data_IF_739052726668
#
_entry.id   IF_739052726668
#
_cell.length_a   1.000
_cell.length_b   1.000
_cell.length_c   1.000
_cell.angle_alpha   90.00
_cell.angle_beta   90.00
_cell.angle_gamma   90.00
#
_symmetry.space_group_name_H-M   'P 1'
#
loop_
_entity.id
_entity.type
_entity.pdbx_description
1 polymer ?
#
# COMPACT_ATOMS: atom_id res chain seq x y z
N UNK A 1 9.27 -7.98 9.27
CA UNK A 1 8.26 -7.96 8.07
C UNK A 1 9.13 -6.72 7.37
N UNK A 2 8.50 -7.17 5.91
CA UNK A 2 9.01 -5.93 4.98
C UNK A 2 7.54 -5.47 4.21
N UNK A 3 7.57 -4.14 4.19
CA UNK A 3 6.38 -3.06 3.62
C UNK A 3 6.89 -2.91 2.18
N UNK A 4 6.01 -2.46 1.06
CA UNK A 4 6.57 -2.24 -0.25
C UNK A 4 5.24 -1.00 0.22
N UNK A 5 5.99 0.21 -0.32
CA UNK A 5 5.07 1.37 -0.32
C UNK A 5 4.98 2.23 -1.47
N UNK A 6 4.30 1.90 -1.94
CA UNK A 6 3.71 2.64 -3.61
C UNK A 6 3.27 4.33 -3.51
N UNK A 7 3.68 5.14 -3.57
CA UNK A 7 3.63 6.80 -3.07
C UNK A 7 4.52 7.21 -4.00
N UNK A 8 4.22 8.15 -4.81
CA UNK A 8 4.58 8.96 -5.53
C UNK A 8 4.99 10.35 -4.43
N UNK A 9 4.51 10.61 -3.92
CA UNK A 9 4.79 11.77 -2.72
C UNK A 9 5.48 11.19 -1.80
N UNK A 10 6.95 12.13 -1.66
CA UNK A 10 8.18 11.90 -0.62
C UNK A 10 8.22 11.73 0.64
N UNK A 11 7.32 12.69 0.93
CA UNK A 11 7.03 13.10 2.39
C UNK A 11 5.60 11.80 2.95
N UNK A 12 5.17 11.70 2.13
CA UNK A 12 3.74 11.01 2.48
C UNK A 12 4.09 9.37 2.67
N UNK A 13 5.42 9.00 2.00
CA UNK A 13 6.16 7.73 2.23
C UNK A 13 6.79 7.78 3.15
N UNK A 14 7.71 8.53 3.29
CA UNK A 14 7.63 8.85 4.67
C UNK A 14 7.25 8.76 5.68
N UNK A 15 6.42 9.02 6.18
CA UNK A 15 5.11 9.14 7.28
C UNK A 15 4.79 7.74 7.50
N UNK A 16 4.33 7.23 6.02
CA UNK A 16 4.08 5.79 6.17
C UNK A 16 4.87 4.27 6.97
N UNK A 17 6.12 5.09 6.50
CA UNK A 17 7.37 4.31 6.84
C UNK A 17 7.39 4.13 8.45
N UNK A 18 7.75 5.73 8.98
CA UNK A 18 7.56 5.80 10.25
C UNK A 18 6.51 5.07 11.21
N UNK A 19 5.09 5.18 10.84
CA UNK A 19 4.58 4.55 10.97
C UNK A 19 3.76 3.12 11.01
N UNK A 20 4.68 2.69 9.99
CA UNK A 20 4.67 1.20 9.97
C UNK A 20 6.21 1.08 10.95
N UNK A 21 6.91 1.40 10.96
CA UNK A 21 7.39 1.02 11.80
C UNK A 21 7.32 0.89 13.51
N UNK A 22 6.03 1.83 13.99
CA UNK A 22 5.74 1.61 15.12
C UNK A 22 5.20 0.44 14.85
N UNK A 23 4.55 0.08 14.30
CA UNK A 23 3.73 -1.31 13.90
C UNK A 23 4.38 -2.40 14.07
N UNK A 24 5.91 -2.59 13.98
CA UNK A 24 6.89 -4.05 13.99
C UNK A 24 7.67 -3.92 12.38
N UNK A 25 7.22 -3.00 11.26
CA UNK A 25 7.84 -3.31 9.88
C UNK A 25 9.06 -2.73 10.16
N UNK A 26 10.71 -3.27 9.53
CA UNK A 26 11.56 -3.08 9.74
C UNK A 26 12.40 -2.88 8.52
N UNK A 27 11.81 -3.29 7.26
CA UNK A 27 12.58 -3.28 6.20
C UNK A 27 11.10 -3.15 5.02
N UNK A 28 11.99 -1.73 4.09
CA UNK A 28 10.54 -1.12 3.07
C UNK A 28 11.48 -0.87 1.85
N UNK A 29 11.02 -1.38 0.71
CA UNK A 29 10.81 -1.06 -0.22
C UNK A 29 10.06 0.44 -0.66
N UNK A 30 10.45 1.36 -1.51
CA UNK A 30 9.50 2.43 -2.14
C UNK A 30 9.06 2.26 -3.67
N UNK A 31 8.09 2.62 -3.94
CA UNK A 31 7.92 2.38 -5.50
C UNK A 31 7.05 3.85 -5.69
N UNK A 32 7.36 4.58 -7.02
CA UNK A 32 6.80 6.17 -7.07
C UNK A 32 5.96 5.87 -8.53
N UNK A 33 5.61 4.67 -9.02
CA UNK A 33 5.03 4.39 -10.19
C UNK A 33 4.53 3.28 -10.66
N UNK A 34 3.80 2.38 -10.85
CA UNK A 34 3.48 0.99 -11.31
C UNK A 34 5.01 0.41 -11.45
N UNK A 35 5.34 0.57 -12.96
CA UNK A 35 6.74 -0.28 -13.11
C UNK A 35 7.62 -0.37 -12.02
N UNK A 36 7.54 0.57 -11.28
CA UNK A 36 8.68 0.31 -10.08
C UNK A 36 8.45 -0.29 -9.11
N UNK A 37 6.89 -0.52 -8.76
CA UNK A 37 6.41 -1.22 -7.49
C UNK A 37 6.61 -2.70 -8.33
N UNK A 38 6.29 -2.93 -9.53
CA UNK A 38 6.54 -4.15 -9.43
C UNK A 38 7.69 -4.68 -9.76
N UNK A 39 8.75 -4.65 -10.05
CA UNK A 39 10.09 -4.64 -10.03
C UNK A 39 10.86 -4.60 -8.54
N UNK A 40 9.78 -3.69 -7.86
CA UNK A 40 10.49 -4.19 -6.42
C UNK A 40 9.92 -5.19 -5.42
N UNK A 41 8.64 -5.29 -5.97
CA UNK A 41 7.98 -6.77 -5.17
C UNK A 41 8.57 -7.95 -5.95
N UNK A 42 8.97 -7.86 -7.47
CA UNK A 42 9.97 -9.35 -7.93
C UNK A 42 11.10 -9.03 -7.59
N UNK A 43 11.91 -8.21 -6.39
CA UNK A 43 13.20 -8.08 -6.28
C UNK A 43 13.40 -8.75 -4.55
N UNK A 44 12.15 -8.23 -3.68
CA UNK A 44 11.65 -8.78 -2.44
C UNK A 44 10.13 -8.42 -2.60
N UNK A 45 9.65 -9.84 -2.13
CA UNK A 45 8.29 -10.32 -2.06
C UNK A 45 7.93 -9.99 -0.57
N UNK A 46 6.70 -8.45 -0.11
CA UNK A 46 6.25 -7.89 0.58
C UNK A 46 5.46 -9.10 1.38
N UNK A 47 5.90 -8.50 2.94
CA UNK A 47 4.67 -8.77 3.70
C UNK A 47 3.38 -8.14 3.82
N UNK A 48 3.40 -6.83 3.23
CA UNK A 48 2.72 -5.70 3.34
C UNK A 48 2.70 -4.78 2.11
N UNK A 49 1.44 -4.52 0.93
CA UNK A 49 1.86 -3.41 0.44
C UNK A 49 0.69 -2.42 0.83
N UNK A 50 1.33 -1.08 0.95
CA UNK A 50 0.40 0.12 0.88
C UNK A 50 0.82 0.98 -0.43
N UNK A 51 -1.16 1.03 -0.76
CA UNK A 51 -0.61 1.58 -2.62
C UNK A 51 -1.62 2.89 -2.15
N UNK A 52 -1.23 4.14 -2.68
CA UNK A 52 -1.91 5.17 -3.47
C UNK A 52 -2.41 4.27 -4.94
N UNK A 53 -3.63 5.57 -4.87
CA UNK A 53 -4.42 5.15 -6.38
C UNK A 53 -3.51 6.17 -7.73
N UNK A 54 -3.68 7.10 -7.31
CA UNK A 54 -2.98 7.91 -8.11
C UNK A 54 -1.41 8.37 -8.59
N UNK A 55 -0.28 7.85 -9.11
CA UNK A 55 0.68 7.43 -8.90
C UNK A 55 1.54 8.50 -10.39
N UNK A 56 2.55 8.96 -9.84
CA UNK A 56 3.62 9.61 -11.02
C UNK A 56 3.47 9.06 -12.86
N UNK A 57 3.38 7.77 -12.44
CA UNK A 57 3.11 6.92 -13.77
C UNK A 57 2.26 5.61 -13.34
N UNK A 58 0.69 5.56 -14.22
CA UNK A 58 -0.16 4.34 -13.74
C UNK A 58 -0.80 4.49 -12.62
N UNK A 59 -0.82 3.17 -12.01
CA UNK A 59 -2.68 3.31 -11.29
C UNK A 59 -2.08 2.54 -10.32
N UNK A 60 -2.30 2.99 -8.47
CA UNK A 60 -1.51 1.59 -7.93
C UNK A 60 -2.71 0.48 -7.91
N UNK A 61 -3.99 0.88 -7.71
CA UNK A 61 -5.11 -0.77 -8.42
C UNK A 61 -4.44 -1.59 -8.97
N UNK A 62 -4.11 -1.23 -10.42
CA UNK A 62 -3.56 -1.54 -11.32
C UNK A 62 -2.02 -2.20 -10.92
N UNK A 63 -1.31 -1.70 -10.24
CA UNK A 63 0.21 -1.99 -9.79
C UNK A 63 0.16 -3.18 -8.95
N UNK A 64 -0.64 -3.15 -8.06
CA UNK A 64 -1.40 -4.09 -6.40
C UNK A 64 -2.16 -5.57 -7.72
N UNK A 65 -3.14 -5.09 -8.20
CA UNK A 65 -3.79 -6.55 -8.95
C UNK A 65 -2.32 -7.32 -9.97
N UNK A 66 -1.57 -6.79 -10.65
CA UNK A 66 -0.47 -6.82 -11.54
C UNK A 66 0.47 -8.06 -10.37
N UNK A 67 0.45 -7.13 -9.09
CA UNK A 67 1.42 -8.18 -8.44
C UNK A 67 0.74 -8.99 -7.51
N UNK A 68 -0.41 -9.20 -7.07
CA UNK A 68 -0.86 -9.82 -6.45
C UNK A 68 -1.61 -11.32 -7.17
N UNK A 69 -1.48 -10.70 -8.61
CA UNK A 69 -2.29 -11.83 -9.43
C UNK A 69 -1.56 -13.69 -9.08
N UNK A 70 -0.33 -13.59 -9.13
CA UNK A 70 0.26 -14.42 -8.68
C UNK A 70 0.66 -14.89 -7.19
N UNK A 71 0.19 -14.31 -6.29
CA UNK A 71 0.71 -14.39 -4.81
C UNK A 71 -0.28 -13.26 -3.94
N UNK A 72 -0.99 -13.67 -3.22
CA UNK A 72 -2.00 -12.56 -3.01
C UNK A 72 -1.43 -12.66 -1.33
N UNK A 73 -1.50 -11.09 -1.02
CA UNK A 73 -0.45 -10.69 0.07
C UNK A 73 -1.64 -9.55 0.80
N UNK A 74 -1.30 -9.68 1.96
CA UNK A 74 -1.67 -8.07 2.71
C UNK A 74 -1.63 -6.94 1.68
N UNK A 75 -3.09 -6.31 1.48
CA UNK A 75 -3.03 -4.89 0.54
C UNK A 75 -3.82 -3.84 1.43
N UNK A 76 -3.33 -2.55 1.47
CA UNK A 76 -4.06 -1.43 1.87
C UNK A 76 -3.33 -0.35 1.17
N UNK A 77 -4.77 0.22 0.73
CA UNK A 77 -4.80 1.73 0.11
C UNK A 77 -4.78 2.89 1.12
N UNK A 78 -4.06 3.32 0.44
CA UNK A 78 -3.94 4.70 1.70
C UNK A 78 -4.03 6.78 0.69
N UNK A 79 -5.17 6.89 0.52
CA UNK A 79 -5.24 7.62 -0.92
C UNK A 79 -6.38 9.00 -0.17
N UNK A 80 -6.02 10.13 -1.21
CA UNK A 80 -6.99 11.05 -1.36
C UNK A 80 -8.13 10.58 -1.56
N UNK A 81 -8.66 9.75 -2.45
CA UNK A 81 -9.67 9.20 -3.06
C UNK A 81 -10.67 8.20 -2.86
N UNK A 82 -10.72 8.03 -1.46
CA UNK A 82 -11.16 6.12 -0.70
C UNK A 82 -12.62 6.31 -1.29
N UNK A 83 -13.24 7.01 -1.46
CA UNK A 83 -14.65 6.66 -2.48
C UNK A 83 -14.61 6.06 -3.76
N UNK A 84 -13.87 6.38 -4.27
CA UNK A 84 -13.38 5.92 -6.18
C UNK A 84 -12.85 4.88 -5.90
N UNK A 85 -11.71 4.41 -4.82
CA UNK A 85 -11.41 2.88 -4.47
C UNK A 85 -12.67 1.49 -3.87
N UNK A 86 -13.76 2.56 -3.43
CA UNK A 86 -14.42 1.65 -2.83
C UNK A 86 -15.36 1.20 -3.90
N UNK A 87 -15.74 1.65 -4.78
CA UNK A 87 -16.77 2.03 -6.15
C UNK A 87 -15.54 0.93 -6.30
N UNK A 88 -14.63 1.20 -6.82
CA UNK A 88 -14.14 0.10 -8.22
C UNK A 88 -13.47 -0.89 -7.48
N UNK A 89 -13.64 -1.06 -6.09
CA UNK A 89 -12.79 -2.31 -5.44
C UNK A 89 -13.25 -2.69 -4.35
N UNK A 90 -14.88 -2.91 -3.99
CA UNK A 90 -15.75 -2.69 -2.86
C UNK A 90 -15.05 -3.93 -1.75
N UNK A 91 -13.99 -4.68 -2.17
CA UNK A 91 -13.51 -5.88 -0.97
C UNK A 91 -12.42 -4.80 -0.47
N UNK A 92 -11.97 -3.70 -1.00
CA UNK A 92 -10.36 -3.79 -0.57
C UNK A 92 -10.27 -2.39 0.71
N UNK A 93 -9.20 -2.63 1.17
CA UNK A 93 -8.96 -2.25 2.35
C UNK A 93 -8.37 -0.59 2.39
N UNK A 94 -9.25 0.31 2.24
CA UNK A 94 -8.51 1.16 2.03
C UNK A 94 -9.23 2.31 3.26
N UNK A 95 -7.64 3.86 3.41
CA UNK A 95 -8.14 4.87 4.51
C UNK A 95 -8.03 6.02 3.44
N UNK A 96 -8.53 7.00 3.96
CA UNK A 96 -8.44 8.51 3.52
C UNK A 96 -7.45 8.82 4.18
N UNK A 97 -6.56 9.60 3.08
CA UNK A 97 -6.03 10.90 3.63
C UNK A 97 -6.17 12.42 4.00
N UNK A 98 -6.21 13.21 4.81
CA UNK A 98 -4.99 12.36 5.91
C UNK A 98 -5.33 11.12 6.99
N UNK A 99 -4.52 10.71 7.29
CA UNK A 99 -5.10 9.41 8.28
C UNK A 99 -4.60 9.33 9.87
N UNK A 100 -5.12 9.07 10.84
CA UNK A 100 -3.99 8.83 12.02
C UNK A 100 -3.66 7.45 12.52
N UNK A 101 -2.72 7.27 13.75
CA UNK A 101 -2.52 5.80 13.56
C UNK A 101 -2.84 5.16 13.97
N UNK A 102 -4.39 5.17 14.61
CA UNK A 102 -5.49 4.04 14.91
C UNK A 102 -6.01 3.82 13.62
N UNK A 103 -6.07 4.79 12.45
CA UNK A 103 -6.65 3.91 11.58
C UNK A 103 -5.87 2.94 10.83
N UNK A 104 -4.51 3.47 10.93
CA UNK A 104 -3.74 2.97 9.66
C UNK A 104 -3.41 1.69 10.58
N UNK A 105 -3.49 1.47 11.86
CA UNK A 105 -3.15 0.12 12.55
C UNK A 105 -4.39 -0.46 12.35
N UNK A 106 -5.48 -0.21 12.57
CA UNK A 106 -6.62 -1.21 12.18
C UNK A 106 -7.20 -2.07 10.71
N UNK A 107 -6.25 -1.07 9.60
CA UNK A 107 -6.80 -1.44 8.68
C UNK A 107 -5.11 -2.54 7.96
N UNK A 108 -3.96 -2.44 8.50
CA UNK A 108 -3.15 -3.41 8.69
C UNK A 108 -3.73 -4.57 9.06
N UNK A 109 -4.25 -4.46 10.29
CA UNK A 109 -4.85 -5.39 10.95
C UNK A 109 -5.76 -6.42 10.14
N UNK A 110 -6.77 -5.51 9.23
CA UNK A 110 -7.85 -5.98 8.22
C UNK A 110 -7.08 -6.77 7.35
N UNK A 111 -6.05 -5.87 6.99
CA UNK A 111 -5.39 -6.39 5.64
C UNK A 111 -4.94 -7.40 5.82
N UNK A 112 -4.45 -7.85 7.18
CA UNK A 112 -3.35 -9.18 7.05
C UNK A 112 -4.43 -10.31 7.70
N UNK A 113 -5.38 -9.96 7.99
CA UNK A 113 -6.42 -10.74 7.94
C UNK A 113 -6.79 -11.66 6.95
N UNK A 114 -7.32 -10.29 6.00
CA UNK A 114 -7.69 -10.89 4.64
C UNK A 114 -6.95 -11.37 3.29
N UNK A 115 -5.99 -11.55 3.87
CA UNK A 115 -4.61 -12.13 2.80
C UNK A 115 -4.53 -13.65 3.05
#
# INVERSE_FOLDING_TARGET
MHALIIEDEFLTGQLIEDRLRTLGYTSFSFAMDEEEAIAEALTRCPDLITSDVELASGCGIDAVQRICNEKPMPVLYITGTAPMVRDRCPWAIVIQKPFGMADLREAVQQARRAA
#
